data_IF_685980778112
#
_entry.id   IF_685980778112
#
_cell.length_a   1.000
_cell.length_b   1.000
_cell.length_c   1.000
_cell.angle_alpha   90.00
_cell.angle_beta   90.00
_cell.angle_gamma   90.00
#
_symmetry.space_group_name_H-M   'P 1'
#
loop_
_entity.id
_entity.type
_entity.pdbx_description
1 polymer ?
#
# COMPACT_ATOMS: atom_id res chain seq x y z
N UNK A 1 2.46 1.73 13.11
CA UNK A 1 3.81 1.90 11.61
C UNK A 1 2.48 1.61 10.61
N UNK A 2 2.99 2.21 9.25
CA UNK A 2 2.38 2.02 8.09
C UNK A 2 3.06 1.33 6.83
N UNK A 3 2.01 0.82 6.66
CA UNK A 3 3.15 0.27 4.93
C UNK A 3 2.49 1.21 3.96
N UNK A 4 3.40 1.35 2.84
CA UNK A 4 3.49 1.75 1.52
C UNK A 4 4.03 0.90 0.43
N UNK A 5 2.74 0.46 -0.07
CA UNK A 5 3.30 -0.30 -1.95
C UNK A 5 3.04 0.27 -2.89
N UNK A 6 4.54 0.53 -3.56
CA UNK A 6 4.42 1.16 -4.56
C UNK A 6 4.64 -0.07 -5.84
N UNK A 7 3.77 -0.35 -6.80
CA UNK A 7 3.71 -0.89 -7.81
C UNK A 7 3.74 -0.30 -8.97
N UNK A 8 4.34 0.91 -9.06
CA UNK A 8 4.05 1.79 -10.32
C UNK A 8 5.47 1.42 -11.20
N UNK A 9 6.83 0.58 -11.00
CA UNK A 9 7.55 0.05 -11.87
C UNK A 9 6.81 -1.35 -12.28
N UNK A 10 7.31 -1.51 -14.04
CA UNK A 10 7.41 -2.46 -14.13
C UNK A 10 8.17 -3.76 -13.68
N UNK A 11 7.92 -5.09 -13.02
CA UNK A 11 8.33 -6.10 -12.38
C UNK A 11 9.27 -6.09 -11.52
N UNK A 12 8.82 -4.70 -10.73
CA UNK A 12 8.99 -4.19 -9.15
C UNK A 12 7.92 -4.13 -8.45
N UNK A 13 7.96 -4.20 -6.75
CA UNK A 13 7.37 -4.29 -5.79
C UNK A 13 8.21 -3.06 -4.98
N UNK A 14 8.66 -2.07 -5.01
CA UNK A 14 8.69 -1.16 -3.69
C UNK A 14 7.79 -0.85 -2.25
N UNK A 15 7.90 -1.71 -1.30
CA UNK A 15 7.51 -1.51 -0.31
C UNK A 15 8.37 -1.05 0.65
N UNK A 16 7.36 -0.06 1.70
CA UNK A 16 8.49 1.40 2.50
C UNK A 16 7.58 0.45 3.23
N UNK A 17 8.07 0.33 4.98
CA UNK A 17 7.56 0.30 6.23
C UNK A 17 7.75 2.01 6.82
N UNK A 18 6.85 2.45 7.71
CA UNK A 18 7.35 3.73 8.52
C UNK A 18 6.48 4.02 10.14
N UNK A 19 7.19 5.25 10.84
CA UNK A 19 6.18 5.62 11.59
C UNK A 19 6.86 7.20 11.72
N UNK A 20 6.42 7.31 12.80
CA UNK A 20 6.63 9.05 12.72
C UNK A 20 8.50 9.30 12.95
N UNK A 21 9.60 8.25 12.68
CA UNK A 21 10.68 8.57 13.40
C UNK A 21 11.46 7.33 12.14
N UNK A 22 11.02 6.12 11.74
CA UNK A 22 11.98 5.31 10.50
C UNK A 22 11.13 5.10 9.36
N UNK A 23 12.22 5.00 8.77
CA UNK A 23 11.56 4.43 7.18
C UNK A 23 12.42 3.81 6.87
N UNK A 24 11.85 2.27 6.69
CA UNK A 24 12.43 1.39 6.01
C UNK A 24 11.73 0.84 4.38
N UNK A 25 12.75 0.77 3.75
CA UNK A 25 12.26 0.68 2.35
C UNK A 25 13.29 -0.76 1.80
N UNK A 26 12.21 -1.18 0.83
CA UNK A 26 12.98 -2.48 0.01
C UNK A 26 12.41 -2.66 -1.05
N UNK A 27 13.08 -2.94 -2.92
CA UNK A 27 12.98 -2.84 -3.98
C UNK A 27 12.98 -4.19 -3.77
N UNK A 28 11.66 -4.90 -4.57
CA UNK A 28 11.96 -6.27 -4.95
C UNK A 28 11.96 -6.39 -6.41
N UNK A 29 12.95 -7.02 -6.63
CA UNK A 29 12.73 -7.44 -8.38
C UNK A 29 12.03 -8.69 -8.80
N UNK A 30 10.39 -8.40 -8.53
CA UNK A 30 9.45 -9.70 -8.39
C UNK A 30 8.46 -9.34 -9.37
N UNK A 31 7.77 -10.36 -10.15
CA UNK A 31 6.71 -10.22 -11.02
C UNK A 31 4.88 -9.80 -9.82
N UNK A 32 4.12 -9.23 -10.46
CA UNK A 32 3.37 -8.86 -9.80
C UNK A 32 2.67 -9.66 -8.78
N UNK A 33 2.66 -11.53 -9.15
CA UNK A 33 1.99 -12.59 -8.91
C UNK A 33 2.51 -12.44 -7.14
N UNK A 34 3.93 -12.29 -6.85
CA UNK A 34 5.01 -12.41 -5.69
C UNK A 34 4.56 -11.81 -4.81
N UNK A 35 3.78 -10.30 -4.73
CA UNK A 35 3.38 -9.11 -3.64
C UNK A 35 3.42 -9.25 -2.20
N UNK A 36 2.57 -11.00 -2.02
CA UNK A 36 2.34 -10.74 -0.49
C UNK A 36 3.47 -11.80 -0.24
N UNK A 37 4.43 -12.48 -1.02
CA UNK A 37 5.74 -12.98 -0.67
C UNK A 37 6.60 -11.76 -0.41
N UNK A 38 6.92 -10.74 -1.10
CA UNK A 38 7.76 -9.47 -1.02
C UNK A 38 7.17 -8.72 0.56
N UNK A 39 5.68 -8.98 0.59
CA UNK A 39 5.47 -8.20 1.68
C UNK A 39 5.66 -9.13 3.06
N UNK A 40 5.22 -10.18 3.43
CA UNK A 40 5.80 -11.01 3.95
C UNK A 40 6.95 -11.20 4.41
N UNK A 41 7.86 -11.71 3.53
CA UNK A 41 9.37 -11.36 3.98
C UNK A 41 10.14 -9.72 4.31
N UNK A 42 9.19 -9.14 3.46
CA UNK A 42 9.89 -7.58 4.39
C UNK A 42 9.21 -7.25 5.97
N UNK A 43 8.22 -7.70 5.99
CA UNK A 43 7.82 -7.57 7.58
C UNK A 43 8.57 -8.89 8.44
N UNK A 44 9.12 -9.83 7.98
CA UNK A 44 9.24 -10.81 8.81
C UNK A 44 11.37 -9.92 8.97
N UNK A 45 12.03 -9.84 7.80
CA UNK A 45 13.42 -9.72 8.18
C UNK A 45 13.13 -8.28 9.21
N UNK A 46 12.69 -7.32 9.09
CA UNK A 46 12.65 -5.97 9.70
C UNK A 46 11.87 -6.45 11.37
N UNK A 47 11.11 -7.29 11.70
CA UNK A 47 10.74 -8.23 12.80
C UNK A 47 9.53 -6.95 13.29
N UNK A 48 8.89 -7.09 11.57
CA UNK A 48 7.89 -6.02 11.95
C UNK A 48 6.30 -6.98 12.09
N UNK A 49 5.29 -7.00 13.47
CA UNK A 49 4.27 -7.79 13.46
C UNK A 49 3.30 -7.04 12.40
N UNK A 50 2.46 -7.63 11.70
CA UNK A 50 1.48 -7.10 10.83
C UNK A 50 0.04 -6.60 11.36
N UNK A 51 0.06 -7.31 13.20
CA UNK A 51 -0.74 -7.11 13.96
C UNK A 51 -0.94 -5.34 14.18
N UNK A 52 0.47 -4.87 13.96
CA UNK A 52 0.77 -3.38 14.86
C UNK A 52 0.94 -2.85 13.17
N UNK A 53 0.27 -3.08 11.90
CA UNK A 53 0.07 -1.66 11.25
C UNK A 53 -1.42 -1.39 11.47
N UNK A 54 -1.22 0.10 11.60
CA UNK A 54 -1.90 0.70 11.31
C UNK A 54 -2.57 1.52 10.17
N UNK A 55 -2.10 1.50 8.95
CA UNK A 55 -2.53 1.65 8.05
C UNK A 55 -1.90 1.37 6.60
N UNK A 56 -2.29 1.27 5.81
CA UNK A 56 -1.85 0.97 3.96
C UNK A 56 -2.14 1.73 3.11
N UNK A 57 -0.49 2.39 2.17
CA UNK A 57 -1.06 3.29 1.48
C UNK A 57 -0.79 2.26 0.31
N UNK A 58 -1.60 2.58 -1.40
CA UNK A 58 -1.16 2.27 -2.66
C UNK A 58 -1.06 3.41 -3.16
N UNK A 59 0.20 3.06 -4.51
CA UNK A 59 0.68 4.19 -5.67
C UNK A 59 -0.69 3.46 -6.19
N UNK A 60 -1.55 4.72 -7.01
CA UNK A 60 -2.34 4.33 -8.13
C UNK A 60 -2.53 5.27 -9.06
N UNK A 61 -2.67 5.08 -10.08
CA UNK A 61 -2.80 5.96 -11.49
C UNK A 61 -1.28 5.47 -12.36
N UNK A 62 -0.19 5.31 -11.43
CA UNK A 62 0.57 4.94 -12.18
C UNK A 62 1.36 3.17 -11.92
N UNK A 63 1.33 2.69 -13.10
CA UNK A 63 1.82 1.11 -12.89
C UNK A 63 0.79 0.06 -13.41
N UNK A 64 1.47 -1.05 -14.09
CA UNK A 64 1.10 -2.21 -14.74
C UNK A 64 -0.62 -2.34 -14.08
N UNK A 65 -1.17 -2.54 -15.37
CA UNK A 65 -3.03 -3.08 -14.62
C UNK A 65 -3.24 -4.32 -13.63
N UNK A 66 -2.41 -5.12 -13.73
CA UNK A 66 -2.26 -6.29 -12.74
C UNK A 66 -1.23 -5.85 -11.80
N UNK A 67 -0.51 -5.00 -11.35
CA UNK A 67 0.53 -5.03 -10.37
C UNK A 67 -0.95 -3.62 -9.82
N UNK A 68 -1.39 -3.05 -9.84
CA UNK A 68 -1.84 -1.97 -9.26
C UNK A 68 -3.52 -2.64 -8.54
N UNK A 69 -4.12 -3.64 -9.52
CA UNK A 69 -5.06 -4.61 -8.98
C UNK A 69 -4.53 -5.18 -8.01
N UNK A 70 -3.32 -5.49 -7.86
CA UNK A 70 -3.03 -6.72 -6.93
C UNK A 70 -2.53 -5.90 -5.32
N UNK A 71 -2.10 -5.13 -5.75
CA UNK A 71 -1.72 -4.26 -4.50
C UNK A 71 -2.73 -3.40 -3.59
N UNK A 72 -3.62 -3.34 -4.37
CA UNK A 72 -5.12 -2.26 -3.98
C UNK A 72 -5.91 -3.76 -3.19
N UNK A 73 -5.97 -4.85 -4.01
CA UNK A 73 -6.48 -6.28 -3.38
C UNK A 73 -6.03 -6.52 -1.93
N UNK A 74 -4.81 -6.23 -1.83
CA UNK A 74 -3.63 -6.87 -0.85
C UNK A 74 -4.49 -5.75 0.31
N UNK A 75 -4.39 -4.52 0.26
CA UNK A 75 -4.58 -3.45 0.76
C UNK A 75 -6.58 -3.50 1.43
N UNK A 76 -6.64 -3.54 0.68
CA UNK A 76 -8.50 -4.01 0.49
C UNK A 76 -8.68 -5.22 1.51
N UNK A 77 -7.76 -6.40 1.72
CA UNK A 77 -8.18 -7.54 2.22
C UNK A 77 -7.83 -6.93 3.84
N UNK A 78 -6.68 -6.31 4.12
CA UNK A 78 -6.32 -5.99 5.29
C UNK A 78 -7.48 -5.14 6.16
N UNK A 79 -7.86 -3.87 5.15
CA UNK A 79 -8.59 -2.96 5.77
C UNK A 79 -10.07 -3.98 6.31
N UNK A 80 -10.32 -5.18 4.91
CA UNK A 80 -11.38 -5.31 5.71
C UNK A 80 -10.96 -6.59 6.83
N UNK A 81 -10.23 -7.16 7.39
CA UNK A 81 -9.84 -7.73 8.12
C UNK A 81 -9.87 -7.05 9.39
N UNK A 82 -8.42 -6.39 9.65
CA UNK A 82 -7.99 -5.22 10.62
C UNK A 82 -8.83 -4.10 10.70
N UNK A 83 -9.62 -3.40 9.80
CA UNK A 83 -10.45 -1.68 9.71
C UNK A 83 -9.71 -1.26 10.05
N UNK A 84 -8.23 -1.11 9.31
CA UNK A 84 -7.26 -0.38 9.51
C UNK A 84 -7.61 0.76 7.87
N UNK A 85 -7.15 2.32 8.40
CA UNK A 85 -7.50 2.94 6.93
C UNK A 85 -6.61 3.04 5.83
N UNK A 86 -7.37 3.19 4.39
CA UNK A 86 -6.69 2.82 3.35
C UNK A 86 -6.16 4.25 2.53
N UNK A 87 -5.03 4.19 1.96
CA UNK A 87 -5.18 5.99 1.20
C UNK A 87 -4.37 5.07 -0.51
N UNK A 88 -5.27 5.70 -1.26
CA UNK A 88 -4.84 5.71 -2.74
C UNK A 88 -3.75 6.86 -2.98
N UNK A 89 -2.48 6.89 -3.61
CA UNK A 89 -1.75 8.22 -3.22
C UNK A 89 -0.90 7.94 -4.76
N UNK A 90 -0.60 9.21 -5.19
CA UNK A 90 0.51 9.49 -6.55
C UNK A 90 1.29 8.88 -6.43
N UNK A 91 2.44 8.41 -6.86
CA UNK A 91 4.06 8.24 -6.90
C UNK A 91 4.50 9.41 -6.08
N UNK A 92 4.11 10.52 -6.70
CA UNK A 92 5.31 11.95 -6.14
C UNK A 92 4.86 12.24 -4.67
N UNK A 93 4.06 11.60 -3.55
CA UNK A 93 3.74 11.58 -2.70
C UNK A 93 4.47 10.37 -1.68
N UNK A 94 5.22 9.41 -2.64
CA UNK A 94 6.32 7.67 -1.61
C UNK A 94 7.38 8.78 -1.30
N UNK A 95 7.69 10.18 -1.91
CA UNK A 95 9.23 10.65 -1.22
C UNK A 95 9.24 11.31 0.00
N UNK A 96 8.12 11.44 0.72
CA UNK A 96 7.22 11.59 1.88
C UNK A 96 6.85 11.18 2.46
N UNK A 97 6.90 9.60 2.99
CA UNK A 97 5.81 8.69 3.34
C UNK A 97 5.18 9.56 4.79
N UNK A 98 6.07 10.05 5.58
CA UNK A 98 5.69 10.07 6.89
C UNK A 98 4.70 11.45 6.62
N UNK A 99 4.60 11.97 5.84
CA UNK A 99 3.44 12.78 5.64
C UNK A 99 2.06 12.57 5.38
N UNK A 100 2.13 11.25 5.11
CA UNK A 100 0.86 10.43 4.78
C UNK A 100 0.37 10.18 6.19
N UNK A 101 1.14 10.30 7.50
CA UNK A 101 0.79 9.86 8.43
C UNK A 101 -0.79 10.79 9.27
N UNK A 102 -0.15 11.86 8.62
CA UNK A 102 -1.37 13.25 8.71
C UNK A 102 -2.68 12.96 8.09
N UNK A 103 -2.44 12.13 7.05
CA UNK A 103 -3.96 11.59 5.80
C UNK A 103 -4.75 10.50 6.56
N UNK A 104 -3.87 9.57 7.15
CA UNK A 104 -4.31 8.36 8.11
C UNK A 104 -4.97 8.60 9.31
N UNK A 105 -4.44 9.45 10.08
CA UNK A 105 -4.80 9.84 11.00
C UNK A 105 -6.38 10.92 10.63
N UNK A 106 -6.28 11.29 10.15
CA UNK A 106 -7.60 12.21 9.08
C UNK A 106 -8.57 11.55 9.11
N UNK A 107 -8.15 10.26 8.32
CA UNK A 107 -9.64 9.74 8.01
C UNK A 107 -10.07 8.46 9.26
N UNK A 108 -9.14 8.34 10.23
CA UNK A 108 -9.68 7.48 11.11
C UNK A 108 -10.23 8.14 12.09
N UNK A 109 -10.60 9.76 12.16
CA UNK A 109 -10.82 10.26 12.72
C UNK A 109 -13.13 10.03 13.05
N UNK A 110 -13.38 8.84 13.80
CA UNK A 110 -14.40 8.81 14.30
C UNK A 110 -15.36 9.61 14.70
N UNK A 111 -14.91 10.72 14.95
CA UNK A 111 -15.86 12.12 15.65
C UNK A 111 -16.53 12.72 14.57
N UNK A 112 -16.18 12.40 13.04
CA UNK A 112 -16.44 13.22 11.73
C UNK A 112 -17.71 12.14 11.66
N UNK A 113 -18.01 10.86 11.62
CA UNK A 113 -18.80 9.98 11.42
C UNK A 113 -18.32 9.12 10.11
N UNK A 114 -17.35 9.87 9.88
CA UNK A 114 -16.36 8.89 8.86
C UNK A 114 -16.18 7.33 9.17
N UNK A 115 -16.76 6.43 9.85
CA UNK A 115 -16.67 5.20 9.61
C UNK A 115 -16.87 4.59 8.10
N UNK A 116 -16.25 5.21 7.23
CA UNK A 116 -16.41 4.77 5.62
C UNK A 116 -15.04 4.21 5.48
N UNK A 117 -15.71 2.37 5.53
CA UNK A 117 -14.40 1.79 4.93
C UNK A 117 -14.57 1.94 3.51
N UNK A 118 -14.05 2.93 3.49
CA UNK A 118 -13.42 2.91 2.01
C UNK A 118 -12.59 1.91 1.33
N UNK A 119 -13.04 0.73 1.01
CA UNK A 119 -11.98 0.36 -0.07
C UNK A 119 -11.66 1.58 -1.28
N UNK A 120 -10.24 1.20 -1.01
CA UNK A 120 -9.81 1.94 -2.45
C UNK A 120 -9.68 1.04 -3.90
N UNK A 121 -9.48 1.91 -4.82
CA UNK A 121 -10.04 1.35 -6.51
C UNK A 121 -8.23 1.67 -6.64
N UNK A 122 -8.08 0.52 -7.73
CA UNK A 122 -7.29 0.48 -8.63
C UNK A 122 -7.28 1.78 -10.01
N UNK A 123 -6.24 2.55 -9.87
CA UNK A 123 -6.51 3.56 -10.64
C UNK A 123 -4.98 3.10 -11.21
N UNK A 124 -5.02 2.72 -13.18
CA UNK A 124 -3.44 2.38 -13.76
C UNK A 124 -3.18 3.12 -14.93
N UNK A 125 -2.37 3.12 -15.32
CA UNK A 125 -1.85 3.67 -16.77
C UNK A 125 -1.25 2.53 -17.47
N UNK A 126 -0.75 0.94 -17.01
CA UNK A 126 -0.61 0.03 -17.92
C UNK A 126 -1.85 -0.33 -18.84
N UNK A 127 -1.61 -0.88 -19.71
CA UNK A 127 -2.80 -1.32 -20.54
C UNK A 127 -3.02 -2.93 -19.89
N UNK A 128 -4.59 -3.44 -19.55
CA UNK A 128 -4.84 -4.42 -19.32
C UNK A 128 -4.61 -6.15 -20.53
N UNK A 129 -3.58 -6.62 -20.07
CA UNK A 129 -3.02 -8.06 -20.22
C UNK A 129 -4.15 -8.65 -20.37
N UNK A 130 -5.52 -8.80 -20.71
CA UNK A 130 -6.41 -9.87 -20.59
C UNK A 130 -6.57 -10.24 -22.21
N UNK A 131 -5.57 -11.12 -22.95
CA UNK A 131 -5.50 -11.96 -23.57
C UNK A 131 -5.14 -11.14 -25.02
N UNK A 132 -4.35 -11.09 -25.24
CA UNK A 132 -4.16 -11.38 -27.13
C UNK A 132 -3.84 -13.36 -27.26
#
# INVERSE_FOLDING_TARGET
MYILVDPSEKDRIKIIGFDETNIETEVFDAINREILFSLDYFLLARKMDKKNVQGIAVVVGVGGFTSTRLATTLANAWHFVENIPLLAISVDEVMEPQKLIKKFNLDSDKSRGLNVRQYILAEYSGEPNIGL
#
